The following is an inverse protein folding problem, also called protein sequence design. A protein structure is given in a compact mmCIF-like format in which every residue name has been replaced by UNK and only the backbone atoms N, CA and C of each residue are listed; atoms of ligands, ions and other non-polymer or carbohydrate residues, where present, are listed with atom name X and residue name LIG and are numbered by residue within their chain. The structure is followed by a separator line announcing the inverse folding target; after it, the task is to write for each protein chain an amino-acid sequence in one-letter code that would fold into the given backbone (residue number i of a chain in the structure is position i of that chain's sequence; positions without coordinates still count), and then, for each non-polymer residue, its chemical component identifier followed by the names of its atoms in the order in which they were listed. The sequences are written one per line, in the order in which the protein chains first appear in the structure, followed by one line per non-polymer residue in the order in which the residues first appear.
data_IF_641352651153
#
_entry.id   IF_641352651153
#
_cell.length_a   1.000
_cell.length_b   1.000
_cell.length_c   1.000
_cell.angle_alpha   90.00
_cell.angle_beta   90.00
_cell.angle_gamma   90.00
#
_symmetry.space_group_name_H-M   'P 1'
#
loop_
_entity.id
_entity.type
_entity.pdbx_description
1 polymer ?
#
# COMPACT_ATOMS: atom_id res chain seq x y z
N UNK A 1 36.37 -20.01 16.47
CA UNK A 1 35.32 -20.39 15.22
C UNK A 1 35.82 -19.15 14.00
N UNK A 2 36.11 -19.35 12.95
CA UNK A 2 36.34 -18.75 11.33
C UNK A 2 34.66 -18.49 11.53
N UNK A 3 35.20 -17.17 10.58
CA UNK A 3 33.96 -16.05 10.45
C UNK A 3 33.59 -17.17 8.69
N UNK A 4 32.22 -17.36 8.58
CA UNK A 4 31.98 -19.00 7.61
C UNK A 4 31.83 -17.67 6.37
N UNK A 5 32.58 -16.68 6.07
CA UNK A 5 32.31 -15.88 4.93
C UNK A 5 33.45 -16.40 3.53
N UNK A 6 32.64 -16.11 2.44
CA UNK A 6 33.75 -16.54 1.48
C UNK A 6 33.63 -15.32 0.30
N UNK A 7 34.71 -14.95 -0.17
CA UNK A 7 34.54 -13.83 -0.86
C UNK A 7 34.29 -14.06 -2.16
N UNK A 8 33.54 -13.46 -3.06
CA UNK A 8 32.94 -13.49 -4.52
C UNK A 8 33.27 -12.38 -5.11
N UNK A 9 34.09 -13.02 -5.89
CA UNK A 9 34.48 -11.45 -7.26
C UNK A 9 33.45 -11.47 -8.38
N UNK A 10 33.39 -10.30 -8.85
CA UNK A 10 32.61 -10.47 -10.14
C UNK A 10 32.39 -9.18 -11.06
N UNK A 11 32.70 -9.16 -12.16
CA UNK A 11 33.03 -8.11 -12.95
C UNK A 11 32.02 -7.31 -13.16
N UNK A 12 31.82 -5.92 -13.38
CA UNK A 12 30.57 -5.20 -13.43
C UNK A 12 31.17 -3.52 -13.87
N UNK A 13 30.08 -3.17 -14.65
CA UNK A 13 30.25 -1.94 -15.50
C UNK A 13 30.46 -0.36 -14.20
N UNK A 14 31.02 -0.03 -15.06
CA UNK A 14 31.70 1.21 -14.39
C UNK A 14 30.36 1.92 -13.09
N UNK A 15 29.13 2.16 -14.61
CA UNK A 15 28.02 2.52 -13.90
C UNK A 15 27.34 1.96 -13.09
N UNK A 16 27.09 0.29 -12.85
CA UNK A 16 26.37 -0.59 -12.19
C UNK A 16 27.54 -0.49 -10.71
N UNK A 17 28.36 -0.03 -10.72
CA UNK A 17 29.40 -0.17 -9.51
C UNK A 17 28.73 1.51 -8.69
N UNK A 18 29.26 2.40 -9.62
CA UNK A 18 28.73 3.78 -9.12
C UNK A 18 26.93 3.88 -8.44
N UNK A 19 26.13 2.59 -9.04
CA UNK A 19 24.73 2.74 -8.70
C UNK A 19 24.61 1.66 -7.76
N UNK A 20 25.62 0.36 -7.42
CA UNK A 20 25.29 -0.53 -6.12
C UNK A 20 25.55 0.95 -5.11
N UNK A 21 27.04 1.65 -4.89
CA UNK A 21 27.10 2.34 -3.94
C UNK A 21 25.95 3.63 -3.68
N UNK A 22 25.44 3.77 -4.33
CA UNK A 22 24.11 4.75 -4.57
C UNK A 22 23.04 4.17 -3.48
N UNK A 23 22.38 2.98 -4.05
CA UNK A 23 21.50 2.27 -3.08
C UNK A 23 21.57 1.74 -1.80
N UNK A 24 23.23 1.06 -2.07
CA UNK A 24 23.64 0.89 -0.52
C UNK A 24 23.82 1.46 0.41
N UNK A 25 24.14 2.82 0.35
CA UNK A 25 24.04 4.20 0.90
C UNK A 25 22.63 4.52 1.18
N UNK A 26 21.92 4.81 0.28
CA UNK A 26 20.61 4.85 0.74
C UNK A 26 19.64 4.13 2.06
N UNK A 27 20.47 2.70 1.51
CA UNK A 27 19.59 2.06 3.20
C UNK A 27 20.56 1.86 3.93
N UNK A 28 21.60 2.34 3.94
CA UNK A 28 22.16 2.47 5.42
C UNK A 28 23.59 1.56 5.71
N UNK A 29 23.28 0.58 4.38
CA UNK A 29 24.05 -0.41 4.81
C UNK A 29 25.55 -0.84 3.77
N UNK A 30 26.27 -1.63 3.64
CA UNK A 30 27.66 -1.71 2.94
C UNK A 30 26.84 -3.06 1.87
N UNK A 31 27.84 -2.51 0.53
CA UNK A 31 27.25 -3.03 -0.80
C UNK A 31 27.33 -4.10 -0.53
N UNK A 32 28.07 -5.03 0.39
CA UNK A 32 28.05 -6.59 0.41
C UNK A 32 26.79 -7.01 0.98
N UNK A 33 26.72 -6.33 2.01
CA UNK A 33 25.02 -6.70 2.81
C UNK A 33 23.79 -5.86 1.94
N UNK A 34 23.86 -5.10 1.40
CA UNK A 34 23.05 -4.57 -0.23
C UNK A 34 22.83 -5.84 -1.24
N UNK A 35 23.50 -6.61 -1.07
CA UNK A 35 23.95 -7.40 -2.02
C UNK A 35 23.35 -8.83 -1.78
N UNK A 36 23.83 -9.01 -0.42
CA UNK A 36 22.75 -9.97 0.14
C UNK A 36 21.83 -10.18 0.39
N UNK A 37 21.12 -8.89 1.04
CA UNK A 37 19.91 -8.52 1.33
C UNK A 37 19.01 -9.03 0.25
N UNK A 38 19.18 -8.20 -1.41
CA UNK A 38 18.73 -8.30 -2.44
C UNK A 38 18.36 -9.86 -2.80
N UNK A 39 19.69 -10.56 -2.88
CA UNK A 39 19.82 -12.42 -3.17
C UNK A 39 19.00 -13.24 -2.51
N UNK A 40 18.82 -12.89 -0.79
CA UNK A 40 18.38 -13.35 -0.12
C UNK A 40 17.07 -13.77 -0.09
N UNK A 41 16.60 -12.07 -0.24
CA UNK A 41 14.54 -12.04 -0.52
C UNK A 41 14.49 -12.47 -1.87
N UNK A 42 15.18 -13.23 -2.33
CA UNK A 42 14.88 -13.57 -3.76
C UNK A 42 14.05 -12.67 -4.94
N UNK A 43 13.42 -12.67 -6.01
CA UNK A 43 12.64 -12.04 -6.67
C UNK A 43 11.48 -11.69 -5.89
N UNK A 44 11.14 -10.55 -5.55
CA UNK A 44 10.32 -10.53 -5.17
C UNK A 44 8.47 -10.46 -5.67
N UNK A 45 8.33 -11.12 -7.07
CA UNK A 45 7.33 -10.65 -7.38
C UNK A 45 5.79 -11.59 -6.84
N UNK A 46 5.78 -12.80 -6.08
CA UNK A 46 5.31 -13.02 -5.17
C UNK A 46 5.10 -12.17 -4.46
N UNK A 47 5.45 -11.34 -3.36
CA UNK A 47 5.27 -10.58 -2.40
C UNK A 47 4.89 -9.16 -2.51
N UNK A 48 5.20 -9.25 -3.99
CA UNK A 48 4.47 -6.91 -3.96
C UNK A 48 3.68 -8.45 -4.84
N UNK A 49 2.94 -8.50 -5.66
CA UNK A 49 1.74 -9.47 -6.54
C UNK A 49 0.65 -9.29 -5.57
N UNK A 50 0.94 -10.07 -4.25
CA UNK A 50 0.33 -10.09 -2.84
C UNK A 50 -0.52 -8.67 -2.42
N UNK A 51 0.74 -8.13 -2.20
CA UNK A 51 0.59 -6.90 -1.63
C UNK A 51 -0.11 -6.03 -3.06
N UNK A 52 -0.19 -6.05 -3.81
CA UNK A 52 -0.93 -5.46 -4.76
C UNK A 52 -2.11 -5.52 -5.14
N UNK A 53 -2.37 -7.08 -5.06
CA UNK A 53 -3.91 -7.62 -4.91
C UNK A 53 -4.46 -7.22 -3.14
N UNK A 54 -4.06 -6.91 -2.38
CA UNK A 54 -4.50 -6.96 -0.93
C UNK A 54 -5.12 -5.45 -1.29
N UNK A 55 -4.67 -4.26 -1.90
CA UNK A 55 -4.60 -2.79 -1.60
C UNK A 55 -5.36 -2.41 -2.75
N UNK A 56 -5.88 -3.62 -3.89
CA UNK A 56 -7.05 -3.00 -4.44
C UNK A 56 -8.07 -3.66 -4.06
N UNK A 57 -8.24 -5.24 -3.19
CA UNK A 57 -9.02 -5.61 -2.28
C UNK A 57 -9.67 -4.22 -1.32
N UNK A 58 -8.63 -3.87 -0.61
CA UNK A 58 -9.01 -2.59 0.54
C UNK A 58 -9.75 -0.99 -0.20
N UNK A 59 -9.03 -1.04 -1.13
CA UNK A 59 -9.92 0.27 -2.50
C UNK A 59 -11.03 -0.04 -2.60
N UNK A 60 -11.30 -1.34 -2.81
CA UNK A 60 -12.94 -1.87 -3.55
C UNK A 60 -13.75 -1.88 -1.88
N UNK A 61 -13.14 -2.49 -1.19
CA UNK A 61 -13.85 -2.19 0.48
C UNK A 61 -14.38 -0.72 0.75
N UNK A 62 -13.27 0.33 0.52
CA UNK A 62 -13.40 1.31 1.03
C UNK A 62 -14.01 2.55 0.10
N UNK A 63 -14.25 1.95 -1.54
CA UNK A 63 -15.54 2.96 -2.34
C UNK A 63 -16.55 2.29 -1.82
N UNK A 64 -16.92 0.65 -1.60
CA UNK A 64 -17.95 0.35 -1.27
C UNK A 64 -18.73 0.68 0.66
N UNK A 65 -17.92 0.69 1.01
CA UNK A 65 -18.60 1.80 2.14
C UNK A 65 -18.71 3.48 2.01
N UNK A 66 -17.65 4.09 1.74
CA UNK A 66 -18.26 5.31 0.92
C UNK A 66 -19.69 5.30 0.49
N UNK A 67 -19.92 4.34 -0.48
CA UNK A 67 -21.19 4.70 -1.20
C UNK A 67 -22.02 4.09 -0.23
N UNK A 68 -22.32 3.27 0.46
CA UNK A 68 -23.52 2.88 1.41
C UNK A 68 -23.76 4.08 2.48
N UNK A 69 -22.50 4.58 3.10
CA UNK A 69 -22.47 5.68 3.60
C UNK A 69 -23.25 6.47 3.13
N UNK A 70 -23.20 7.70 2.06
CA UNK A 70 -23.88 8.21 1.32
C UNK A 70 -24.91 7.90 0.93
N UNK A 71 -25.10 6.91 0.67
CA UNK A 71 -26.50 6.81 0.21
C UNK A 71 -27.28 6.56 2.03
N UNK A 72 -26.80 5.76 2.75
CA UNK A 72 -27.63 6.16 4.20
C UNK A 72 -28.16 7.36 4.25
N UNK A 73 -26.92 8.29 4.60
CA UNK A 73 -26.87 9.69 4.53
C UNK A 73 -28.33 10.47 4.02
N UNK A 74 -28.06 10.12 2.38
CA UNK A 74 -29.27 10.83 1.78
C UNK A 74 -30.99 9.99 2.09
N UNK A 75 -30.46 8.78 2.64
CA UNK A 75 -31.83 8.04 2.76
C UNK A 75 -32.60 8.93 4.25
N UNK A 76 -31.98 9.07 5.20
CA UNK A 76 -31.89 9.89 6.52
C UNK A 76 -32.21 11.19 6.51
N UNK A 77 -32.04 11.98 5.69
CA UNK A 77 -32.15 13.57 5.10
C UNK A 77 -33.39 13.62 4.57
N UNK A 78 -33.71 12.41 3.59
CA UNK A 78 -35.45 12.37 2.84
C UNK A 78 -36.16 11.88 4.02
N UNK A 79 -36.01 11.26 4.82
CA UNK A 79 -36.54 10.38 5.90
C UNK A 79 -37.20 11.83 6.59
N UNK A 80 -35.97 12.84 7.27
CA UNK A 80 -37.02 13.89 8.13
C UNK A 80 -37.21 15.39 7.35
N UNK A 81 -36.92 15.02 5.92
CA UNK A 81 -37.62 15.97 5.06
C UNK A 81 -39.26 15.59 5.20
N UNK A 82 -39.59 14.38 4.63
CA UNK A 82 -40.73 14.00 4.82
C UNK A 82 -41.65 14.02 6.42
N UNK A 83 -40.89 13.92 7.67
CA UNK A 83 -41.66 14.46 8.56
C UNK A 83 -41.79 15.74 8.95
N UNK A 84 -40.62 16.65 8.56
CA UNK A 84 -40.97 17.91 8.75
C UNK A 84 -41.91 18.23 7.66
N UNK A 85 -42.66 18.00 7.00
CA UNK A 85 -43.38 17.90 5.44
C UNK A 85 -44.73 17.42 6.20
N UNK A 86 -45.19 16.72 7.03
CA UNK A 86 -45.96 15.57 8.01
C UNK A 86 -46.46 17.03 8.67
N UNK A 87 -45.43 17.28 9.68
CA UNK A 87 -45.45 18.07 10.61
C UNK A 87 -46.34 19.29 10.72
N UNK A 88 -46.23 19.93 9.28
CA UNK A 88 -46.03 21.14 8.78
C UNK A 88 -47.82 21.24 8.20
N UNK A 89 -48.57 19.99 7.41
CA UNK A 89 -49.20 19.68 7.01
C UNK A 89 -50.48 19.49 8.21
N UNK A 90 -49.72 18.84 9.54
CA UNK A 90 -50.74 18.81 10.19
C UNK A 90 -51.12 19.76 11.40
N UNK A 91 -49.99 20.89 11.55
CA UNK A 91 -50.11 21.97 12.00
C UNK A 91 -51.35 23.18 11.26
N UNK A 92 -51.53 22.95 9.89
CA UNK A 92 -52.49 23.35 9.13
C UNK A 92 -54.07 23.10 9.30
N UNK A 93 -54.24 22.31 9.95
CA UNK A 93 -55.39 21.54 9.87
C UNK A 93 -55.92 21.65 11.18
#
# INVERSE_FOLDING_TARGET
MSPQTARVTFLTTTEFKAWLKKEANKSGVSISEFIRLRCKSGPSNREEMLLGALAKEVEKAVKKATKSLDKGIKDTEAVLKKMREDEAKRAKK
#
